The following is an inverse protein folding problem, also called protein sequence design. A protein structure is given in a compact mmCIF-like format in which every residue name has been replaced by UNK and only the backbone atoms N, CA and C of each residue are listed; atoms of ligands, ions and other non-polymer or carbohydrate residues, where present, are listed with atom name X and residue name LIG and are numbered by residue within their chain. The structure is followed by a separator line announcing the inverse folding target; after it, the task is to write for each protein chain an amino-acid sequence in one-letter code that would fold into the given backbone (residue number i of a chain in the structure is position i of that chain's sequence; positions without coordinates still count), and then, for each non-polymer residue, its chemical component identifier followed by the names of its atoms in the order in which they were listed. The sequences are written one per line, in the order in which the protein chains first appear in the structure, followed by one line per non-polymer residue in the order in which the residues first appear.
data_IF_732120069036
#
_entry.id   IF_732120069036
#
_cell.length_a   1.000
_cell.length_b   1.000
_cell.length_c   1.000
_cell.angle_alpha   90.00
_cell.angle_beta   90.00
_cell.angle_gamma   90.00
#
_symmetry.space_group_name_H-M   'P 1'
#
loop_
_entity.id
_entity.type
_entity.pdbx_description
1 polymer ?
#
# COMPACT_ATOMS: atom_id res chain seq x y z
N UNK A 1 -51.19 41.12 30.44
CA UNK A 1 -51.37 40.76 31.81
C UNK A 1 -51.35 39.04 31.64
N UNK A 2 -50.02 38.32 32.58
CA UNK A 2 -50.15 37.35 32.92
C UNK A 2 -50.59 35.68 32.40
N UNK A 3 -49.46 34.98 31.88
CA UNK A 3 -48.72 34.03 32.60
C UNK A 3 -49.23 32.55 32.46
N UNK A 4 -48.88 31.57 31.81
CA UNK A 4 -48.80 30.23 32.46
C UNK A 4 -47.97 29.33 31.60
N UNK A 5 -46.86 29.16 32.51
CA UNK A 5 -45.68 28.39 32.95
C UNK A 5 -46.56 26.33 32.70
N UNK A 6 -45.61 25.92 32.00
CA UNK A 6 -45.92 24.85 32.70
C UNK A 6 -44.97 23.48 31.59
N UNK A 7 -44.08 23.38 32.59
CA UNK A 7 -43.56 21.93 32.36
C UNK A 7 -42.98 20.74 30.80
N UNK A 8 -42.10 21.78 30.80
CA UNK A 8 -40.93 20.70 30.22
C UNK A 8 -40.17 20.24 31.09
N UNK A 9 -40.29 18.18 31.25
CA UNK A 9 -39.33 17.38 32.31
C UNK A 9 -38.00 17.61 31.85
N UNK A 10 -37.48 18.01 32.60
CA UNK A 10 -35.74 17.49 32.62
C UNK A 10 -35.96 15.74 32.62
N UNK A 11 -35.45 15.38 31.52
CA UNK A 11 -34.98 14.15 30.80
C UNK A 11 -33.56 14.21 30.60
N UNK A 12 -32.80 13.86 32.23
CA UNK A 12 -31.47 13.63 32.18
C UNK A 12 -31.32 12.16 31.28
N UNK A 13 -30.58 11.87 30.34
CA UNK A 13 -30.36 10.89 29.09
C UNK A 13 -28.49 10.84 30.12
N UNK A 14 -28.79 9.96 30.89
CA UNK A 14 -27.66 8.98 31.23
C UNK A 14 -26.98 8.61 30.10
N UNK A 15 -26.08 9.09 29.35
CA UNK A 15 -25.05 8.71 28.68
C UNK A 15 -24.19 7.41 29.03
N UNK A 16 -24.41 6.30 28.94
CA UNK A 16 -23.63 4.95 29.40
C UNK A 16 -22.47 5.07 28.66
N UNK A 17 -21.77 5.30 28.89
CA UNK A 17 -20.20 5.27 27.52
C UNK A 17 -19.73 3.97 27.86
N UNK A 18 -19.94 2.74 26.79
CA UNK A 18 -19.52 1.84 26.54
C UNK A 18 -18.44 2.23 25.88
N UNK A 19 -16.92 1.68 27.03
CA UNK A 19 -15.91 1.32 26.66
C UNK A 19 -15.52 0.47 25.79
N UNK A 20 -15.11 0.96 24.27
CA UNK A 20 -14.94 -0.10 23.12
C UNK A 20 -13.63 -0.08 23.03
N UNK A 21 -13.38 -1.42 23.99
CA UNK A 21 -11.71 -1.45 23.34
C UNK A 21 -11.14 -1.41 22.10
N UNK A 22 -10.10 -0.49 21.99
CA UNK A 22 -9.22 -0.32 21.21
C UNK A 22 -8.51 -1.62 20.74
N UNK A 23 -9.10 -2.37 19.77
CA UNK A 23 -8.44 -3.73 18.98
C UNK A 23 -7.46 -2.55 17.84
N UNK A 24 -5.79 -2.86 18.64
CA UNK A 24 -4.66 -2.36 17.51
C UNK A 24 -4.38 -4.08 16.88
N UNK A 25 -4.15 -3.35 15.19
CA UNK A 25 -3.93 -4.17 14.45
C UNK A 25 -2.56 -4.66 14.34
N UNK A 26 -2.04 -5.84 14.21
CA UNK A 26 -0.25 -5.97 14.19
C UNK A 26 -0.22 -5.01 13.17
N UNK A 27 1.62 -4.78 14.09
CA UNK A 27 1.96 -4.25 12.65
C UNK A 27 2.41 -4.83 11.63
N UNK A 28 2.78 -4.85 10.24
CA UNK A 28 3.12 -5.17 9.43
C UNK A 28 4.90 -5.23 9.49
N UNK A 29 5.34 -6.12 9.57
CA UNK A 29 6.77 -6.31 9.50
C UNK A 29 7.10 -6.73 8.30
N UNK A 30 8.91 -6.72 7.66
CA UNK A 30 9.35 -7.13 6.72
C UNK A 30 9.51 -8.11 6.37
N UNK A 31 9.26 -9.43 5.21
CA UNK A 31 9.35 -10.44 5.26
C UNK A 31 10.07 -10.64 3.75
N UNK A 32 11.61 -10.82 3.98
CA UNK A 32 12.17 -11.01 2.90
C UNK A 32 11.86 -12.48 1.91
N UNK A 33 11.30 -13.56 2.57
CA UNK A 33 11.53 -15.20 2.15
C UNK A 33 10.06 -14.92 1.59
N UNK A 34 8.75 -13.99 1.98
CA UNK A 34 7.33 -13.88 1.13
C UNK A 34 7.97 -13.16 0.20
N UNK A 35 9.02 -11.82 -0.20
CA UNK A 35 9.07 -11.59 -1.34
C UNK A 35 9.96 -12.16 -2.49
N UNK A 36 11.34 -12.86 -1.57
CA UNK A 36 12.27 -14.21 -2.62
C UNK A 36 10.89 -14.95 -3.16
N UNK A 37 10.13 -15.58 -2.07
CA UNK A 37 8.98 -16.53 -3.39
C UNK A 37 8.27 -16.06 -4.44
N UNK A 38 7.91 -14.81 -3.64
CA UNK A 38 7.08 -13.89 -4.74
C UNK A 38 7.61 -13.74 -6.28
N UNK A 39 9.04 -13.06 -6.20
CA UNK A 39 9.62 -12.93 -7.66
C UNK A 39 10.70 -13.91 -8.29
N UNK A 40 10.82 -14.96 -7.16
CA UNK A 40 12.21 -15.75 -8.06
C UNK A 40 11.58 -17.45 -8.60
N UNK A 41 10.07 -17.64 -8.09
CA UNK A 41 9.23 -18.51 -8.80
C UNK A 41 8.47 -18.29 -9.93
N UNK A 42 8.33 -16.74 -10.01
CA UNK A 42 7.26 -16.15 -11.07
C UNK A 42 7.93 -16.24 -12.34
N UNK A 43 7.74 -17.09 -13.83
CA UNK A 43 8.77 -16.18 -14.92
C UNK A 43 8.67 -14.85 -14.97
N UNK A 44 9.44 -14.17 -15.51
CA UNK A 44 9.80 -12.86 -16.32
C UNK A 44 10.67 -11.91 -15.65
N UNK A 45 11.17 -12.38 -14.72
CA UNK A 45 12.16 -11.47 -13.85
C UNK A 45 13.75 -11.89 -14.07
N UNK A 46 13.82 -13.44 -13.99
CA UNK A 46 14.58 -13.76 -14.07
C UNK A 46 16.20 -13.43 -13.40
N UNK A 47 16.18 -12.50 -11.78
CA UNK A 47 17.06 -12.18 -11.44
C UNK A 47 18.31 -12.99 -10.99
N UNK A 48 19.19 -13.04 -11.12
CA UNK A 48 20.57 -13.81 -11.08
C UNK A 48 21.11 -14.63 -9.44
N UNK A 49 20.42 -14.30 -8.85
CA UNK A 49 20.39 -14.44 -7.55
C UNK A 49 19.67 -13.88 -6.44
N UNK A 50 19.42 -14.60 -5.12
CA UNK A 50 18.41 -13.47 -4.41
C UNK A 50 18.96 -12.27 -3.55
N UNK A 51 19.91 -12.17 -3.50
CA UNK A 51 20.89 -10.75 -3.17
C UNK A 51 20.36 -9.70 -4.14
N UNK A 52 20.35 -9.87 -5.70
CA UNK A 52 20.21 -9.47 -6.91
C UNK A 52 18.75 -9.05 -6.86
N UNK A 53 17.55 -10.12 -6.29
CA UNK A 53 16.37 -9.67 -5.98
C UNK A 53 15.97 -8.50 -5.15
N UNK A 54 16.69 -8.95 -3.76
CA UNK A 54 16.54 -8.26 -3.02
C UNK A 54 16.53 -6.51 -2.88
N UNK A 55 18.06 -6.25 -3.79
CA UNK A 55 18.76 -5.69 -4.07
C UNK A 55 17.69 -4.73 -4.67
N UNK A 56 16.94 -5.41 -5.54
CA UNK A 56 16.17 -4.46 -6.45
C UNK A 56 14.92 -4.24 -5.88
N UNK A 57 14.40 -5.20 -4.97
CA UNK A 57 13.07 -4.80 -4.20
C UNK A 57 13.26 -3.82 -2.93
N UNK A 58 14.12 -3.63 -2.48
CA UNK A 58 14.82 -2.42 -1.87
C UNK A 58 14.76 -1.10 -2.72
N UNK A 59 15.87 -1.02 -3.64
CA UNK A 59 15.55 -0.21 -4.55
C UNK A 59 14.29 0.78 -4.98
N UNK A 60 13.40 -0.63 -5.34
CA UNK A 60 11.95 -0.20 -5.41
C UNK A 60 11.20 0.67 -4.06
N UNK A 61 11.58 0.06 -2.93
CA UNK A 61 11.33 0.91 -1.54
C UNK A 61 11.82 2.10 -1.10
N UNK A 62 13.10 2.46 -1.47
CA UNK A 62 13.61 3.35 -1.59
C UNK A 62 12.89 4.86 -2.50
N UNK A 63 12.89 4.19 -3.78
CA UNK A 63 11.66 4.98 -4.63
C UNK A 63 10.72 5.93 -4.38
N UNK A 64 9.70 4.77 -3.85
CA UNK A 64 8.69 5.05 -3.25
C UNK A 64 9.01 5.73 -1.60
N UNK A 65 9.52 5.90 -1.07
CA UNK A 65 10.18 6.60 0.52
C UNK A 65 10.59 8.46 0.04
N UNK A 66 11.37 7.91 -1.18
CA UNK A 66 11.61 9.05 -1.95
C UNK A 66 9.94 10.12 -2.57
N UNK A 67 9.28 9.39 -2.41
CA UNK A 67 8.20 9.99 -3.01
C UNK A 67 7.79 9.92 -4.55
N UNK A 68 8.71 8.92 -5.13
CA UNK A 68 8.50 9.10 -6.77
C UNK A 68 6.97 8.68 -6.72
N UNK A 69 6.77 8.88 -8.15
CA UNK A 69 5.04 8.42 -8.37
C UNK A 69 5.05 7.35 -8.65
N UNK A 70 4.22 6.52 -8.55
CA UNK A 70 3.61 5.23 -8.96
C UNK A 70 4.22 4.57 -10.55
N UNK A 71 3.27 6.14 -11.31
CA UNK A 71 4.04 5.41 -12.91
C UNK A 71 5.10 5.66 -13.38
N UNK A 72 6.15 6.45 -12.36
CA UNK A 72 7.56 6.12 -13.23
C UNK A 72 8.13 5.20 -12.63
N UNK A 73 8.16 4.82 -11.37
CA UNK A 73 8.54 3.63 -10.78
C UNK A 73 8.28 2.52 -11.57
N UNK A 74 6.94 2.41 -12.13
CA UNK A 74 6.15 1.34 -13.08
C UNK A 74 7.17 1.15 -15.01
N UNK A 75 7.32 2.79 -14.96
CA UNK A 75 8.21 2.58 -16.12
C UNK A 75 9.41 2.18 -15.86
N UNK A 76 10.21 2.50 -14.35
CA UNK A 76 11.71 1.62 -14.71
C UNK A 76 11.79 0.29 -14.70
N UNK A 77 10.57 0.06 -13.80
CA UNK A 77 10.50 -1.62 -13.99
C UNK A 77 10.15 -2.36 -15.05
N UNK A 78 9.23 -2.02 -16.02
CA UNK A 78 9.07 -2.20 -17.44
C UNK A 78 9.99 -1.87 -18.05
N UNK A 79 10.50 -1.20 -18.12
CA UNK A 79 12.10 -0.61 -18.94
C UNK A 79 13.24 -1.70 -18.35
N UNK A 80 13.29 -2.20 -16.84
CA UNK A 80 14.28 -2.88 -16.39
C UNK A 80 14.17 -4.40 -16.84
N UNK A 81 13.04 -4.53 -16.96
CA UNK A 81 12.70 -6.00 -17.49
C UNK A 81 12.34 -6.29 -19.05
N UNK A 82 12.40 -5.54 -19.73
CA UNK A 82 11.90 -5.06 -21.34
C UNK A 82 10.89 -5.61 -21.53
N UNK A 83 9.64 -5.73 -20.50
CA UNK A 83 8.27 -6.27 -20.58
C UNK A 83 7.80 -5.02 -21.25
N UNK A 84 6.23 -5.32 -21.38
CA UNK A 84 4.98 -4.26 -21.74
C UNK A 84 3.72 -4.64 -21.06
N UNK A 85 4.20 -5.59 -19.66
CA UNK A 85 3.00 -6.35 -18.92
C UNK A 85 3.15 -5.01 -17.60
N UNK A 86 2.16 -4.50 -17.65
CA UNK A 86 1.69 -3.70 -16.71
C UNK A 86 1.18 -4.28 -15.41
N UNK A 87 0.90 -5.60 -15.74
CA UNK A 87 0.53 -6.63 -14.52
C UNK A 87 1.73 -7.36 -13.77
N UNK A 88 2.86 -7.39 -15.02
CA UNK A 88 4.05 -7.94 -14.18
C UNK A 88 5.15 -6.77 -13.54
N UNK A 89 5.21 -5.62 -13.80
CA UNK A 89 5.75 -4.40 -13.14
C UNK A 89 4.83 -3.94 -11.80
N UNK A 90 3.14 -3.93 -12.05
CA UNK A 90 3.03 -3.96 -10.66
C UNK A 90 2.45 -4.13 -9.76
N UNK A 91 2.70 -5.93 -10.01
CA UNK A 91 3.09 -6.88 -9.07
C UNK A 91 4.16 -7.13 -8.22
N UNK A 92 5.14 -6.68 -8.67
CA UNK A 92 7.00 -6.59 -8.11
C UNK A 92 6.57 -5.47 -7.56
N UNK A 93 6.59 -4.51 -8.24
CA UNK A 93 6.45 -3.33 -7.27
C UNK A 93 5.22 -3.54 -5.98
N UNK A 94 4.07 -4.08 -5.84
CA UNK A 94 3.13 -3.96 -5.09
C UNK A 94 4.24 -5.07 -3.65
N UNK A 95 4.89 -6.17 -4.76
CA UNK A 95 5.05 -7.34 -3.73
C UNK A 95 6.34 -6.67 -2.99
N UNK A 96 7.03 -5.93 -3.19
CA UNK A 96 8.18 -5.32 -3.22
C UNK A 96 7.54 -4.42 -1.61
N UNK A 97 6.71 -3.82 -1.88
CA UNK A 97 6.67 -2.52 -1.09
C UNK A 97 6.06 -3.64 0.55
N UNK A 98 5.06 -4.47 0.29
CA UNK A 98 3.95 -5.21 0.78
C UNK A 98 5.11 -6.02 1.58
N UNK A 99 5.86 -6.95 1.18
CA UNK A 99 6.88 -7.53 1.62
C UNK A 99 7.98 -6.63 2.39
N UNK A 100 8.73 -6.04 1.51
CA UNK A 100 10.14 -5.11 2.42
C UNK A 100 9.85 -3.82 3.27
N UNK A 101 8.82 -2.87 2.60
CA UNK A 101 8.85 -1.70 3.02
C UNK A 101 7.56 -1.19 3.70
N UNK A 102 6.77 -2.26 4.43
CA UNK A 102 5.02 -2.05 4.50
C UNK A 102 4.97 -0.56 5.41
N UNK A 103 6.16 0.10 6.03
CA UNK A 103 5.93 1.69 6.21
C UNK A 103 5.18 2.60 4.75
N UNK A 104 5.56 2.12 3.92
CA UNK A 104 5.42 3.11 2.48
C UNK A 104 4.58 2.04 1.64
N UNK A 105 3.69 1.42 2.09
CA UNK A 105 1.92 0.71 1.55
C UNK A 105 1.27 2.03 1.58
N UNK A 106 0.77 2.75 2.38
CA UNK A 106 -0.19 4.47 2.46
C UNK A 106 0.64 5.10 0.83
N UNK A 107 1.86 5.47 1.00
CA UNK A 107 2.38 6.21 0.36
C UNK A 107 2.50 6.20 -1.54
N UNK A 108 2.76 4.37 -1.23
CA UNK A 108 2.45 3.75 -3.02
C UNK A 108 1.15 3.77 -3.50
N UNK A 109 0.19 3.54 -2.30
CA UNK A 109 -1.61 3.06 -2.31
C UNK A 109 -2.00 5.15 -3.23
N UNK A 110 -1.46 5.81 -2.18
CA UNK A 110 -1.34 7.41 -2.57
C UNK A 110 -1.28 7.50 -4.00
N UNK A 111 -0.24 7.58 -4.19
CA UNK A 111 0.85 7.48 -5.78
C UNK A 111 -0.23 6.97 -7.06
N UNK A 112 -0.62 5.97 -6.20
CA UNK A 112 -1.25 5.03 -7.22
C UNK A 112 -2.48 5.21 -7.87
N UNK A 113 -3.49 6.01 -6.79
CA UNK A 113 -4.74 6.24 -6.92
C UNK A 113 -5.71 6.28 -8.18
N UNK A 114 -4.77 7.23 -9.25
CA UNK A 114 -5.42 7.15 -10.07
C UNK A 114 -4.39 6.95 -11.75
N UNK A 115 -3.91 5.53 -11.52
CA UNK A 115 -2.78 4.89 -12.21
C UNK A 115 -3.57 4.55 -13.42
N UNK A 116 -3.06 4.89 -14.55
CA UNK A 116 -3.94 4.65 -15.61
C UNK A 116 -2.46 4.27 -16.36
N UNK A 117 -2.45 2.80 -17.52
CA UNK A 117 -1.67 2.00 -17.85
C UNK A 117 -1.15 3.40 -19.11
N UNK A 118 -0.14 3.46 -19.45
CA UNK A 118 0.25 4.27 -20.92
C UNK A 118 -0.41 3.51 -22.32
N UNK A 119 -0.58 4.04 -23.17
CA UNK A 119 -0.42 3.42 -24.36
C UNK A 119 0.29 3.15 -25.19
N UNK A 120 -0.23 1.40 -25.34
CA UNK A 120 1.07 0.57 -26.04
C UNK A 120 1.32 -0.35 -24.44
N UNK A 121 0.93 0.19 -23.34
CA UNK A 121 1.47 -1.55 -22.30
C UNK A 121 0.24 -1.99 -22.24
N UNK A 122 0.20 -3.45 -22.13
CA UNK A 122 -0.47 -4.61 -21.66
C UNK A 122 -0.92 -4.45 -20.55
N UNK A 123 -1.92 -4.15 -19.86
CA UNK A 123 -2.82 -3.97 -18.32
C UNK A 123 -2.62 -5.50 -17.79
#
# INVERSE_FOLDING_TARGET
MSAMIRRWTCGLLAAATLAIPAVSAPAAHADAAAYLIGVTVRPGYNFPNADAALGYGYGICDEVAAGRPFAEVMGDVRGDFGTDDDYQASYLVSQAVNELCPAQIWQLRNSAAHYQSPPGVHP
#
